data_IF_155155740569
#
_entry.id   IF_155155740569
#
_cell.length_a   1.000
_cell.length_b   1.000
_cell.length_c   1.000
_cell.angle_alpha   90.00
_cell.angle_beta   90.00
_cell.angle_gamma   90.00
#
_symmetry.space_group_name_H-M   'P 1'
#
loop_
_entity.id
_entity.type
_entity.pdbx_description
1 polymer ?
#
# COMPACT_ATOMS: atom_id res chain seq x y z
N UNK A 1 33.64 3.65 10.66
CA UNK A 1 34.42 3.60 9.34
C UNK A 1 34.76 1.99 10.53
N UNK A 2 34.69 0.80 9.93
CA UNK A 2 34.81 -0.14 10.59
C UNK A 2 36.90 -0.34 9.55
N UNK A 3 37.42 0.37 10.86
CA UNK A 3 38.99 -0.09 10.84
C UNK A 3 39.45 -1.12 10.79
N UNK A 4 40.22 -1.62 9.94
CA UNK A 4 40.93 -2.88 9.94
C UNK A 4 41.20 -3.37 11.49
N UNK A 5 41.15 -4.01 11.90
CA UNK A 5 42.08 -4.36 13.24
C UNK A 5 43.92 -4.25 13.12
N UNK A 6 44.26 -3.68 13.92
CA UNK A 6 46.09 -4.18 14.50
C UNK A 6 46.34 -5.22 14.95
N UNK A 7 47.10 -6.08 14.13
CA UNK A 7 47.58 -7.63 14.78
C UNK A 7 48.04 -7.17 15.82
N UNK A 8 48.77 -6.29 15.84
CA UNK A 8 50.29 -6.07 16.63
C UNK A 8 48.94 -5.50 18.11
N UNK A 9 48.35 -4.51 18.00
CA UNK A 9 47.89 -4.33 19.38
C UNK A 9 46.39 -4.98 19.90
N UNK A 10 46.14 -5.61 19.25
CA UNK A 10 45.05 -6.42 19.60
C UNK A 10 44.58 -7.92 20.57
N UNK A 11 44.83 -8.02 21.73
CA UNK A 11 44.31 -8.67 22.50
C UNK A 11 43.73 -9.93 22.32
N UNK A 12 44.40 -11.31 21.99
CA UNK A 12 43.49 -12.30 22.00
C UNK A 12 42.37 -12.64 22.52
N UNK A 13 41.98 -12.39 23.80
CA UNK A 13 40.49 -12.40 24.70
C UNK A 13 39.68 -11.41 23.93
N UNK A 14 40.04 -9.98 23.54
CA UNK A 14 39.33 -8.88 22.70
C UNK A 14 39.00 -9.42 21.30
N UNK A 15 39.85 -10.15 20.97
CA UNK A 15 39.49 -10.76 19.32
C UNK A 15 38.79 -12.02 19.00
N UNK A 16 38.76 -12.47 20.45
CA UNK A 16 37.73 -13.94 20.99
C UNK A 16 36.04 -13.71 20.47
N UNK A 17 36.04 -12.41 21.81
CA UNK A 17 35.05 -11.50 22.04
C UNK A 17 34.31 -11.56 20.93
N UNK A 18 34.94 -10.44 20.07
CA UNK A 18 34.76 -9.85 18.55
C UNK A 18 34.13 -11.01 17.94
N UNK A 19 34.88 -11.97 17.46
CA UNK A 19 34.37 -13.27 16.43
C UNK A 19 33.41 -14.20 17.01
N UNK A 20 33.27 -14.24 18.36
CA UNK A 20 31.98 -15.11 18.96
C UNK A 20 30.62 -15.33 17.95
N UNK A 21 30.23 -14.51 17.15
CA UNK A 21 29.06 -14.66 15.98
C UNK A 21 29.82 -14.44 14.89
N UNK A 22 31.04 -14.62 14.49
CA UNK A 22 31.34 -14.50 13.20
C UNK A 22 32.11 -15.38 13.04
N UNK A 23 33.03 -15.95 13.45
CA UNK A 23 33.98 -17.17 13.10
C UNK A 23 33.44 -18.27 13.82
N UNK A 24 33.30 -19.42 13.35
CA UNK A 24 33.35 -20.87 13.72
C UNK A 24 34.21 -21.65 14.42
N UNK A 25 34.11 -22.21 15.43
CA UNK A 25 35.37 -22.17 16.02
C UNK A 25 36.42 -21.96 16.28
N UNK A 26 36.17 -20.41 17.06
CA UNK A 26 36.60 -19.45 17.33
C UNK A 26 37.68 -19.68 18.48
N UNK A 27 36.74 -20.06 19.54
CA UNK A 27 37.92 -20.64 20.80
C UNK A 27 38.69 -21.41 20.51
N UNK A 28 38.92 -22.36 19.43
CA UNK A 28 40.02 -23.44 19.09
C UNK A 28 41.05 -22.73 18.50
N UNK A 29 40.98 -21.68 17.98
CA UNK A 29 42.27 -21.17 16.96
C UNK A 29 43.41 -20.37 17.63
N UNK A 30 44.30 -20.11 17.03
CA UNK A 30 45.73 -19.78 17.45
C UNK A 30 45.30 -17.73 16.98
N UNK A 31 45.88 -17.56 17.55
CA UNK A 31 45.59 -15.83 17.49
C UNK A 31 46.03 -15.09 15.93
N UNK A 32 46.82 -16.16 15.22
CA UNK A 32 47.20 -15.21 13.87
C UNK A 32 45.98 -15.62 13.04
N UNK A 33 45.51 -16.73 12.93
CA UNK A 33 44.44 -17.71 12.20
C UNK A 33 42.84 -16.75 12.47
N UNK A 34 42.86 -17.02 14.00
CA UNK A 34 41.80 -15.85 14.16
C UNK A 34 41.05 -14.51 13.72
N UNK A 35 42.08 -14.05 14.00
CA UNK A 35 42.88 -12.52 13.16
C UNK A 35 42.61 -12.67 11.98
N UNK A 36 43.53 -13.41 11.42
CA UNK A 36 43.29 -13.40 9.79
C UNK A 36 41.59 -13.73 9.01
N UNK A 37 40.55 -14.63 9.58
CA UNK A 37 39.58 -14.73 9.79
C UNK A 37 38.56 -13.53 9.99
N UNK A 38 38.92 -13.51 10.82
CA UNK A 38 37.90 -12.11 11.61
C UNK A 38 38.45 -10.90 10.60
N UNK A 39 39.65 -10.38 10.14
CA UNK A 39 39.77 -9.54 9.06
C UNK A 39 39.20 -9.61 7.81
N UNK A 40 39.22 -10.94 7.31
CA UNK A 40 38.43 -11.76 6.14
C UNK A 40 36.89 -11.30 6.31
N UNK A 41 36.18 -11.37 7.66
CA UNK A 41 35.21 -10.92 7.13
C UNK A 41 34.52 -9.31 7.14
N UNK A 42 35.56 -8.65 8.38
CA UNK A 42 35.77 -6.98 8.09
C UNK A 42 35.68 -6.61 6.64
N UNK A 43 36.43 -7.58 5.88
CA UNK A 43 36.72 -7.04 4.67
C UNK A 43 35.58 -7.66 3.49
N UNK A 44 34.79 -8.21 3.84
CA UNK A 44 33.61 -8.67 3.47
C UNK A 44 32.65 -7.38 3.73
N UNK A 45 32.38 -7.25 4.92
CA UNK A 45 31.45 -6.44 5.61
C UNK A 45 31.88 -5.34 4.47
N UNK A 46 32.71 -4.63 4.48
CA UNK A 46 33.69 -3.43 3.79
C UNK A 46 33.00 -3.26 2.43
N UNK A 47 33.46 -4.39 1.63
CA UNK A 47 33.01 -4.72 0.21
C UNK A 47 32.04 -4.77 0.06
N UNK A 48 31.35 -5.90 0.88
CA UNK A 48 29.33 -5.22 1.05
C UNK A 48 28.49 -3.73 1.20
N UNK A 49 29.19 -2.96 1.68
CA UNK A 49 28.90 -2.02 2.09
C UNK A 49 29.23 -0.91 0.95
N UNK A 50 30.53 -1.19 0.30
CA UNK A 50 30.50 -0.42 -0.46
C UNK A 50 29.93 -0.39 -1.83
N UNK A 51 30.04 -1.56 -2.29
CA UNK A 51 28.64 -2.55 -3.26
C UNK A 51 27.54 -1.83 -3.17
N UNK A 52 27.07 -1.81 -2.23
CA UNK A 52 26.26 -1.49 -1.61
C UNK A 52 25.63 0.23 -1.70
N UNK A 53 26.82 0.85 -1.52
CA UNK A 53 26.51 2.41 -1.37
C UNK A 53 26.80 2.58 -3.04
N UNK A 54 27.29 2.00 -3.54
CA UNK A 54 26.82 2.35 -4.94
C UNK A 54 25.92 1.65 -6.30
N UNK A 55 25.36 0.41 -5.55
CA UNK A 55 24.40 -0.21 -6.85
C UNK A 55 22.78 0.29 -6.40
N UNK A 56 22.79 0.82 -5.47
CA UNK A 56 21.71 1.68 -4.87
C UNK A 56 21.44 3.33 -4.70
N UNK A 57 22.81 3.71 -4.62
CA UNK A 57 23.08 4.95 -5.00
C UNK A 57 21.68 6.07 -5.55
N UNK A 58 21.22 5.68 -7.31
CA UNK A 58 20.00 6.27 -8.04
C UNK A 58 19.00 5.10 -7.60
N UNK A 59 18.67 4.28 -6.93
CA UNK A 59 17.57 3.02 -7.01
C UNK A 59 16.13 4.01 -6.37
N UNK A 60 15.21 4.00 -6.87
CA UNK A 60 13.82 4.58 -6.73
C UNK A 60 12.94 3.50 -6.69
N UNK A 61 12.25 3.29 -5.07
CA UNK A 61 11.36 1.94 -5.11
C UNK A 61 10.10 2.60 -6.07
N UNK A 62 9.38 1.71 -6.88
CA UNK A 62 8.71 1.73 -7.97
C UNK A 62 7.58 1.57 -7.19
N UNK A 63 7.20 1.98 -6.10
CA UNK A 63 5.92 1.87 -5.04
C UNK A 63 5.42 3.06 -4.66
N UNK A 64 6.46 3.64 -3.91
CA UNK A 64 6.48 4.83 -3.26
C UNK A 64 7.39 5.51 -4.15
N UNK A 65 8.17 5.80 -5.27
CA UNK A 65 8.58 6.71 -6.02
C UNK A 65 9.94 7.37 -5.09
N UNK A 66 10.15 6.70 -3.84
CA UNK A 66 11.25 7.26 -3.42
C UNK A 66 12.32 6.74 -3.21
N UNK A 67 13.44 7.58 -2.73
CA UNK A 67 15.05 6.80 -2.68
C UNK A 67 15.17 6.23 -2.35
N UNK A 68 15.61 4.88 -2.20
CA UNK A 68 15.43 3.49 -1.78
C UNK A 68 16.66 3.43 -0.82
N UNK A 69 16.79 2.80 0.63
CA UNK A 69 17.54 3.09 1.33
C UNK A 69 17.90 1.01 2.08
N UNK A 70 19.12 1.54 2.70
CA UNK A 70 19.28 -0.40 3.16
C UNK A 70 18.43 -0.26 4.36
N UNK A 71 17.71 -1.24 5.01
CA UNK A 71 18.23 -2.54 4.53
C UNK A 71 17.17 -2.67 3.08
N UNK A 72 16.95 -2.99 2.18
CA UNK A 72 15.79 -3.07 1.32
C UNK A 72 15.75 -4.57 0.44
N UNK A 73 14.87 -4.88 -0.08
CA UNK A 73 14.33 -5.74 -1.34
C UNK A 73 14.84 -5.84 -2.35
N UNK A 74 15.97 -7.19 -2.92
CA UNK A 74 16.24 -7.07 -4.44
C UNK A 74 15.40 -8.44 -4.32
N UNK A 75 14.53 -7.86 -5.40
CA UNK A 75 14.02 -8.80 -6.87
C UNK A 75 14.81 -8.82 -8.18
N UNK A 76 14.94 -10.18 -8.21
CA UNK A 76 16.07 -10.56 -9.14
C UNK A 76 15.47 -11.55 -10.22
N UNK A 77 14.59 -10.51 -11.70
CA UNK A 77 13.96 -11.49 -12.86
C UNK A 77 15.04 -12.57 -13.47
N UNK A 78 14.17 -12.95 -14.34
CA UNK A 78 14.70 -14.32 -14.95
C UNK A 78 15.75 -13.89 -16.17
N UNK A 79 15.62 -12.35 -16.91
CA UNK A 79 16.32 -12.16 -17.17
C UNK A 79 17.77 -11.32 -16.70
N UNK A 80 18.05 -11.45 -15.60
CA UNK A 80 18.76 -11.28 -14.36
C UNK A 80 19.02 -9.29 -13.98
N UNK A 81 17.69 -8.68 -14.52
CA UNK A 81 17.47 -7.60 -14.39
C UNK A 81 17.64 -7.47 -12.77
N UNK A 82 17.72 -6.60 -12.20
CA UNK A 82 17.49 -6.02 -10.57
C UNK A 82 16.24 -5.20 -10.30
N UNK A 83 15.63 -4.86 -8.91
CA UNK A 83 14.72 -3.93 -8.84
C UNK A 83 14.85 -3.57 -7.14
N UNK A 84 14.44 -2.93 -6.83
CA UNK A 84 15.11 -2.46 -5.44
C UNK A 84 13.71 -2.01 -5.07
N UNK A 85 13.20 -2.60 -3.67
CA UNK A 85 11.93 -2.16 -3.24
C UNK A 85 12.64 -1.92 -1.81
N UNK A 86 11.85 -0.89 -0.88
CA UNK A 86 11.86 -1.11 0.33
C UNK A 86 10.70 -2.31 0.98
N UNK A 87 11.33 -2.45 2.04
CA UNK A 87 10.41 -4.43 2.79
C UNK A 87 9.00 -3.74 2.72
N UNK A 88 9.07 -2.62 3.57
CA UNK A 88 7.40 -2.01 4.11
C UNK A 88 6.78 -1.79 3.40
N UNK A 89 7.53 -1.17 1.77
CA UNK A 89 6.24 -0.70 0.51
C UNK A 89 5.80 -1.87 -0.19
N UNK A 90 6.65 -2.76 -0.68
CA UNK A 90 5.92 -4.17 -0.98
C UNK A 90 5.31 -5.18 -0.65
N UNK A 91 5.82 -5.48 0.71
CA UNK A 91 4.58 -5.74 2.02
C UNK A 91 3.50 -5.42 1.92
N UNK A 92 3.11 -3.86 2.32
CA UNK A 92 2.26 -2.89 2.14
C UNK A 92 1.06 -3.37 0.97
N UNK A 93 1.85 -3.05 0.05
CA UNK A 93 1.44 -3.18 -1.86
C UNK A 93 0.84 -4.79 -1.96
N UNK A 94 1.37 -5.69 -1.40
CA UNK A 94 0.92 -7.35 -1.50
C UNK A 94 -0.47 -7.35 -0.48
N UNK A 95 -0.08 -6.34 0.64
CA UNK A 95 -1.37 -6.52 2.01
C UNK A 95 -2.40 -6.00 1.51
N UNK A 96 -2.60 -4.87 0.60
CA UNK A 96 -3.41 -4.20 0.06
C UNK A 96 -4.21 -4.86 -1.40
N UNK A 97 -3.54 -5.09 -1.76
CA UNK A 97 -3.77 -5.72 -3.29
C UNK A 97 -4.09 -7.34 -3.60
N UNK A 98 -3.24 -7.88 -2.84
CA UNK A 98 -3.23 -9.23 -2.72
C UNK A 98 -2.64 -10.12 -3.57
N UNK A 99 -2.59 -9.39 -4.63
CA UNK A 99 -1.18 -9.35 -5.94
C UNK A 99 0.16 -9.95 -5.51
N UNK A 100 0.41 -10.89 -5.38
CA UNK A 100 1.91 -11.29 -5.02
C UNK A 100 2.44 -11.41 -6.90
N UNK A 101 2.17 -10.55 -7.83
CA UNK A 101 3.45 -10.22 -8.09
C UNK A 101 4.00 -8.64 -8.14
N UNK A 102 5.48 -9.12 -8.93
CA UNK A 102 6.28 -7.90 -9.12
C UNK A 102 5.54 -6.50 -9.46
N UNK A 103 5.77 -5.34 -8.79
CA UNK A 103 4.87 -4.18 -9.16
C UNK A 103 5.21 -3.82 -11.04
N UNK A 104 6.78 -4.15 -10.51
CA UNK A 104 7.43 -3.21 -12.03
C UNK A 104 7.22 -4.49 -13.25
N UNK A 105 7.53 -5.65 -13.06
CA UNK A 105 8.17 -6.78 -14.50
C UNK A 105 6.30 -7.11 -14.04
N UNK A 106 5.54 -7.00 -13.06
CA UNK A 106 4.48 -8.61 -13.34
C UNK A 106 4.36 -9.81 -13.26
N UNK A 107 5.64 -10.38 -12.85
CA UNK A 107 6.12 -11.65 -13.00
C UNK A 107 5.85 -12.15 -10.87
N UNK A 108 5.51 -13.18 -11.45
CA UNK A 108 5.05 -13.94 -9.92
C UNK A 108 5.90 -13.98 -9.23
N UNK A 109 5.87 -13.08 -8.15
CA UNK A 109 6.75 -14.38 -7.09
C UNK A 109 6.83 -15.48 -6.53
N UNK A 110 8.37 -15.85 -6.40
CA UNK A 110 8.26 -17.34 -5.75
C UNK A 110 8.01 -17.16 -4.36
N UNK A 111 7.98 -18.86 -4.17
CA UNK A 111 7.27 -18.63 -2.54
C UNK A 111 8.54 -18.66 -1.91
N UNK A 112 10.15 -18.73 -2.34
CA UNK A 112 11.30 -18.28 -1.61
C UNK A 112 11.35 -16.79 -1.79
N UNK A 113 11.07 -15.81 -2.69
CA UNK A 113 10.94 -14.40 -2.59
C UNK A 113 10.38 -14.36 -1.82
N UNK A 114 9.17 -14.35 -1.44
CA UNK A 114 8.18 -14.21 -0.52
C UNK A 114 8.39 -14.37 0.89
N UNK A 115 8.80 -15.80 1.69
CA UNK A 115 9.84 -16.13 2.47
C UNK A 115 10.86 -15.37 2.98
N UNK A 116 11.78 -14.58 2.09
CA UNK A 116 12.88 -14.25 2.30
C UNK A 116 12.05 -12.74 2.53
N UNK A 117 11.36 -12.00 1.57
CA UNK A 117 10.67 -10.88 2.07
C UNK A 117 10.06 -10.99 3.77
N UNK A 118 9.69 -11.87 3.56
CA UNK A 118 9.12 -11.71 5.52
C UNK A 118 9.84 -12.47 6.46
N UNK A 119 11.20 -12.91 5.86
CA UNK A 119 12.32 -13.24 7.11
C UNK A 119 12.85 -11.86 7.02
N UNK A 120 13.20 -11.05 6.21
CA UNK A 120 14.05 -9.86 5.72
C UNK A 120 13.24 -8.45 6.46
N UNK A 121 12.14 -8.49 6.44
CA UNK A 121 11.50 -7.53 7.21
C UNK A 121 11.23 -7.79 8.52
N UNK A 122 10.84 -9.07 9.49
CA UNK A 122 10.92 -9.59 11.00
C UNK A 122 12.59 -9.12 11.23
N UNK A 123 13.59 -9.21 10.35
CA UNK A 123 14.89 -9.05 10.81
C UNK A 123 14.98 -7.46 10.62
N UNK A 124 15.18 -6.86 10.01
CA UNK A 124 14.94 -5.47 10.02
C UNK A 124 14.36 -4.47 10.29
N UNK A 125 13.22 -4.86 10.51
CA UNK A 125 11.88 -4.05 10.68
C UNK A 125 10.66 -4.44 11.89
N UNK A 126 11.31 -5.50 13.10
CA UNK A 126 10.66 -6.33 13.84
C UNK A 126 9.46 -5.83 14.56
N UNK A 127 9.16 -4.03 14.89
CA UNK A 127 8.26 -3.56 15.43
C UNK A 127 7.02 -3.68 14.33
N UNK A 128 7.15 -3.20 13.11
CA UNK A 128 6.11 -3.34 12.14
C UNK A 128 5.70 -4.54 12.45
N UNK A 129 4.42 -4.79 12.56
CA UNK A 129 3.59 -5.88 12.36
C UNK A 129 2.78 -6.09 11.27
N UNK A 130 3.59 -6.97 10.27
CA UNK A 130 3.22 -7.25 8.41
C UNK A 130 2.44 -8.86 9.10
N UNK A 131 1.24 -8.63 7.99
CA UNK A 131 1.02 -10.15 7.94
C UNK A 131 1.54 -10.59 6.80
N UNK A 132 2.01 -12.18 6.80
CA UNK A 132 3.00 -13.19 5.87
C UNK A 132 2.71 -12.97 4.25
N UNK A 133 3.24 -12.32 3.81
CA UNK A 133 2.73 -12.81 2.16
C UNK A 133 2.99 -13.59 1.40
N UNK A 134 3.94 -14.87 1.96
CA UNK A 134 4.02 -16.27 1.36
C UNK A 134 2.35 -16.81 2.35
N UNK A 135 1.70 -15.82 3.09
CA UNK A 135 0.35 -16.65 3.57
C UNK A 135 -0.83 -15.64 2.56
N UNK A 136 -0.58 -14.99 2.16
CA UNK A 136 -1.71 -14.01 1.30
C UNK A 136 -1.42 -14.93 -0.01
N UNK A 137 -0.47 -15.26 -0.31
CA UNK A 137 -0.03 -15.69 -1.68
C UNK A 137 -1.26 -17.18 -2.00
N UNK A 138 -1.03 -18.21 -0.56
CA UNK A 138 -1.73 -19.20 -0.07
C UNK A 138 -3.50 -19.08 0.00
N UNK A 139 -3.75 -17.85 0.45
CA UNK A 139 -4.99 -18.09 0.52
C UNK A 139 -5.70 -17.27 -0.35
N UNK A 140 -6.70 -17.66 -1.14
CA UNK A 140 -7.44 -17.29 -2.34
C UNK A 140 -8.65 -16.81 -1.96
N UNK A 141 -8.72 -16.70 -0.48
CA UNK A 141 -9.71 -15.98 0.07
C UNK A 141 -9.93 -14.42 0.25
N UNK A 142 -8.20 -14.16 0.76
CA UNK A 142 -7.72 -12.94 0.95
C UNK A 142 -7.85 -12.29 -0.71
N UNK A 143 -7.13 -12.96 -1.42
CA UNK A 143 -7.24 -11.83 -2.88
C UNK A 143 -8.16 -12.12 -3.55
N UNK A 144 -9.81 -12.84 -3.38
CA UNK A 144 -10.99 -12.58 -3.48
C UNK A 144 -12.03 -11.68 -2.50
N UNK A 145 -11.27 -11.45 -1.33
CA UNK A 145 -12.25 -10.41 -0.20
C UNK A 145 -11.52 -8.82 -0.61
N UNK A 146 -10.25 -8.76 -1.18
CA UNK A 146 -9.79 -6.80 -1.72
C UNK A 146 -10.29 -7.04 -3.12
N UNK A 147 -10.31 -7.95 -3.92
CA UNK A 147 -10.94 -7.21 -5.34
C UNK A 147 -12.53 -7.14 -5.11
N UNK A 148 -13.22 -8.51 -4.00
CA UNK A 148 -14.86 -7.41 -4.14
C UNK A 148 -15.17 -6.62 -3.51
N UNK A 149 -13.84 -6.02 -2.48
CA UNK A 149 -13.87 -4.50 -2.07
C UNK A 149 -13.53 -3.84 -2.81
N UNK A 150 -12.68 -3.79 -3.59
CA UNK A 150 -12.36 -2.74 -4.76
C UNK A 150 -13.27 -2.83 -5.81
N UNK A 151 -14.15 -4.08 -5.66
CA UNK A 151 -15.26 -3.80 -7.26
C UNK A 151 -16.56 -3.08 -6.31
N UNK A 152 -16.87 -3.50 -4.95
CA UNK A 152 -17.86 -2.53 -4.67
C UNK A 152 -17.40 -1.17 -4.11
N UNK A 153 -16.01 -0.86 -4.12
CA UNK A 153 -15.66 0.74 -4.25
C UNK A 153 -15.73 1.50 -5.32
N UNK A 154 -15.47 0.14 -6.12
CA UNK A 154 -16.08 0.92 -7.92
C UNK A 154 -17.51 1.36 -8.49
N UNK A 155 -18.42 -0.13 -7.75
CA UNK A 155 -19.41 0.40 -7.67
C UNK A 155 -20.05 1.33 -7.02
N UNK A 156 -19.87 1.86 -5.93
CA UNK A 156 -20.76 2.89 -5.14
C UNK A 156 -19.98 4.23 -6.00
N UNK A 157 -18.46 4.22 -6.60
CA UNK A 157 -18.24 5.43 -7.28
C UNK A 157 -18.92 5.70 -8.36
N UNK A 158 -19.62 4.91 -9.32
CA UNK A 158 -20.22 4.65 -10.40
C UNK A 158 -21.19 5.54 -10.02
N UNK A 159 -22.25 4.54 -9.34
CA UNK A 159 -23.59 5.20 -8.44
C UNK A 159 -23.44 6.41 -7.99
N UNK A 160 -22.32 6.98 -7.75
CA UNK A 160 -22.37 8.16 -7.09
C UNK A 160 -22.61 9.12 -8.11
N UNK A 161 -21.79 9.36 -9.39
CA UNK A 161 -21.58 9.49 -10.32
C UNK A 161 -22.59 9.92 -11.05
N UNK A 162 -23.57 8.59 -11.54
CA UNK A 162 -24.67 8.80 -12.00
C UNK A 162 -25.65 9.91 -10.99
N UNK A 163 -25.95 10.07 -9.45
CA UNK A 163 -27.20 10.58 -8.75
C UNK A 163 -26.11 12.03 -8.99
N UNK A 164 -24.92 12.48 -8.75
CA UNK A 164 -24.55 13.82 -9.23
C UNK A 164 -25.00 14.20 -10.79
N UNK A 165 -25.32 13.34 -11.69
CA UNK A 165 -25.52 13.91 -12.43
C UNK A 165 -26.98 14.21 -12.41
N UNK A 166 -27.59 13.39 -12.07
CA UNK A 166 -29.41 13.88 -11.79
C UNK A 166 -29.65 15.07 -10.87
N UNK A 167 -28.45 15.54 -9.61
CA UNK A 167 -28.64 16.67 -8.99
C UNK A 167 -28.59 17.41 -10.15
N UNK A 168 -27.54 17.45 -10.59
CA UNK A 168 -26.59 18.69 -11.82
C UNK A 168 -28.37 18.88 -13.11
N UNK A 169 -28.92 17.60 -13.25
CA UNK A 169 -29.84 17.77 -14.19
C UNK A 169 -31.16 18.49 -13.35
N UNK A 170 -31.56 18.37 -11.90
CA UNK A 170 -32.39 18.85 -10.96
C UNK A 170 -32.46 20.29 -10.88
N UNK A 171 -31.23 20.84 -11.00
CA UNK A 171 -30.87 21.95 -10.59
C UNK A 171 -30.52 22.68 -11.92
N UNK A 172 -30.26 22.31 -13.18
CA UNK A 172 -29.80 22.80 -14.22
C UNK A 172 -31.23 23.41 -15.33
N UNK A 173 -32.27 22.06 -14.80
CA UNK A 173 -33.54 22.64 -15.25
C UNK A 173 -34.75 23.07 -14.20
N UNK A 174 -34.06 23.51 -13.17
CA UNK A 174 -35.22 24.23 -12.07
C UNK A 174 -35.95 23.27 -11.65
N UNK A 175 -36.10 22.13 -11.64
CA UNK A 175 -37.09 21.06 -11.59
C UNK A 175 -37.77 20.88 -10.01
N UNK A 176 -37.07 22.13 -9.14
CA UNK A 176 -37.43 22.24 -7.72
C UNK A 176 -38.45 23.08 -7.44
N UNK A 177 -38.04 24.05 -9.06
CA UNK A 177 -39.72 24.94 -9.26
C UNK A 177 -40.66 24.71 -9.87
N UNK A 178 -40.70 23.81 -10.26
CA UNK A 178 -42.12 23.30 -11.16
C UNK A 178 -42.77 23.03 -10.10
N UNK A 179 -44.54 23.33 -10.32
CA UNK A 179 -45.57 23.45 -9.44
C UNK A 179 -46.48 22.28 -10.22
N UNK A 180 -45.73 21.30 -10.42
CA UNK A 180 -47.44 20.44 -11.14
C UNK A 180 -47.96 19.98 -10.04
N UNK A 181 -48.35 20.43 -9.58
CA UNK A 181 -49.43 19.60 -7.96
C UNK A 181 -48.77 17.90 -7.53
N UNK A 182 -49.85 17.33 -7.19
CA UNK A 182 -49.18 16.19 -6.63
C UNK A 182 -49.73 14.95 -8.02
N UNK A 183 -49.38 15.34 -8.96
CA UNK A 183 -49.23 15.17 -10.51
C UNK A 183 -48.19 13.39 -10.56
N UNK A 184 -48.09 12.66 -10.91
CA UNK A 184 -47.51 11.51 -10.62
C UNK A 184 -46.53 11.87 -12.00
N UNK A 185 -45.21 11.86 -12.01
CA UNK A 185 -43.75 11.67 -12.79
C UNK A 185 -43.21 10.37 -13.41
N UNK A 186 -42.98 10.14 -14.37
CA UNK A 186 -42.54 8.82 -14.95
C UNK A 186 -40.79 9.35 -15.37
N UNK A 187 -40.18 8.95 -14.36
CA UNK A 187 -38.65 9.31 -15.04
C UNK A 187 -37.89 7.84 -15.14
N UNK A 188 -37.54 7.13 -16.05
CA UNK A 188 -37.06 6.18 -16.43
C UNK A 188 -37.38 4.85 -16.53
N UNK A 189 -39.17 5.12 -16.87
CA UNK A 189 -39.64 3.95 -16.25
C UNK A 189 -40.07 3.80 -14.71
N UNK A 190 -39.91 4.66 -13.93
CA UNK A 190 -39.91 4.41 -12.55
C UNK A 190 -41.40 5.38 -12.25
N UNK A 191 -42.59 5.27 -11.86
CA UNK A 191 -43.43 6.43 -11.43
C UNK A 191 -43.17 7.40 -9.96
N UNK A 192 -43.44 8.32 -9.96
CA UNK A 192 -43.07 9.02 -8.46
C UNK A 192 -44.47 9.53 -8.16
N UNK A 193 -44.67 9.55 -7.13
CA UNK A 193 -45.56 10.52 -6.61
C UNK A 193 -45.92 11.79 -7.01
N UNK A 194 -44.42 12.66 -6.92
CA UNK A 194 -44.67 14.20 -7.28
C UNK A 194 -42.81 14.27 -7.64
N UNK A 195 -42.62 15.36 -7.97
CA UNK A 195 -41.03 16.10 -8.07
C UNK A 195 -40.85 15.95 -6.67
N UNK A 196 -40.98 16.11 -6.05
CA UNK A 196 -40.29 16.51 -4.53
C UNK A 196 -40.57 14.95 -4.13
N UNK A 197 -41.01 13.86 -4.13
CA UNK A 197 -40.55 12.43 -3.97
C UNK A 197 -39.64 11.97 -4.69
N UNK A 198 -39.53 12.29 -6.23
CA UNK A 198 -37.97 11.98 -7.37
C UNK A 198 -36.86 12.74 -6.52
N UNK A 199 -36.66 13.87 -5.80
CA UNK A 199 -35.88 14.97 -5.34
C UNK A 199 -35.35 14.06 -4.16
N UNK A 200 -36.47 13.58 -3.24
CA UNK A 200 -35.92 13.08 -1.80
C UNK A 200 -35.64 11.30 -2.01
N UNK A 201 -35.85 10.81 -2.99
CA UNK A 201 -35.60 9.90 -3.04
C UNK A 201 -34.21 9.14 -3.65
N UNK A 202 -33.54 10.62 -4.29
CA UNK A 202 -32.26 10.55 -4.95
C UNK A 202 -31.47 11.26 -4.32
N UNK A 203 -31.75 11.94 -3.39
CA UNK A 203 -31.09 12.31 -1.99
C UNK A 203 -30.75 11.42 -0.89
N UNK A 204 -31.71 10.24 -0.93
CA UNK A 204 -32.14 9.27 -0.06
C UNK A 204 -30.77 8.20 -0.60
N UNK A 205 -30.72 8.05 -1.77
CA UNK A 205 -29.91 6.85 -1.86
C UNK A 205 -28.84 7.58 -2.06
N UNK A 206 -28.17 8.69 -2.02
CA UNK A 206 -26.79 9.57 -2.53
C UNK A 206 -26.76 9.16 -1.09
N UNK A 207 -27.40 9.83 -0.03
CA UNK A 207 -26.94 9.29 1.31
C UNK A 207 -26.59 7.98 1.76
N UNK A 208 -27.66 6.63 1.39
CA UNK A 208 -27.38 5.08 1.19
C UNK A 208 -25.75 4.91 0.58
N UNK A 209 -25.22 5.85 -0.75
CA UNK A 209 -24.22 5.31 -0.99
C UNK A 209 -23.11 5.79 -0.64
N UNK A 210 -23.36 7.16 -0.12
CA UNK A 210 -21.90 7.53 0.67
C UNK A 210 -21.49 6.83 1.77
N UNK A 211 -22.92 6.63 2.86
CA UNK A 211 -22.58 6.02 3.98
C UNK A 211 -22.01 4.84 3.80
N UNK A 212 -22.05 3.76 2.80
CA UNK A 212 -21.72 2.30 2.49
C UNK A 212 -20.09 2.88 1.98
N UNK A 213 -20.09 3.89 1.05
CA UNK A 213 -18.97 4.15 0.97
C UNK A 213 -17.62 4.36 1.84
N UNK A 214 -18.25 5.02 3.34
CA UNK A 214 -17.49 5.68 3.78
C UNK A 214 -17.15 4.06 4.54
N UNK A 215 -17.43 2.99 4.75
CA UNK A 215 -17.49 2.14 5.63
C UNK A 215 -16.06 1.32 4.90
N UNK A 216 -15.86 1.50 3.54
CA UNK A 216 -14.48 1.40 2.55
C UNK A 216 -13.74 2.17 2.74
N UNK A 217 -14.09 3.38 2.31
CA UNK A 217 -13.33 4.56 1.69
C UNK A 217 -13.32 5.71 2.42
N UNK A 218 -13.12 5.98 3.87
CA UNK A 218 -13.90 7.18 4.21
C UNK A 218 -13.11 8.39 3.25
N UNK A 219 -11.99 8.85 2.89
CA UNK A 219 -11.19 9.74 2.50
C UNK A 219 -12.30 10.02 1.10
N UNK A 220 -12.20 9.11 0.39
CA UNK A 220 -12.78 9.28 -1.51
C UNK A 220 -14.34 9.62 -0.96
N UNK A 221 -15.11 9.05 0.44
CA UNK A 221 -16.47 9.69 0.54
C UNK A 221 -16.49 11.18 0.67
N UNK A 222 -15.90 11.43 1.83
CA UNK A 222 -15.14 12.99 2.25
C UNK A 222 -15.12 13.95 1.01
N UNK A 223 -14.11 13.40 0.15
CA UNK A 223 -13.76 14.12 -1.03
C UNK A 223 -15.28 14.51 -1.75
N UNK A 224 -15.65 13.12 -2.39
CA UNK A 224 -17.03 13.38 -2.99
C UNK A 224 -17.88 14.41 -2.56
N UNK A 225 -18.26 13.92 -1.05
CA UNK A 225 -19.25 14.97 -0.39
C UNK A 225 -18.95 16.38 -0.86
N UNK A 226 -17.84 16.91 -0.43
CA UNK A 226 -17.43 18.18 -0.59
C UNK A 226 -17.75 19.27 -2.09
N UNK A 227 -17.00 18.16 -2.98
CA UNK A 227 -17.00 18.72 -4.38
C UNK A 227 -18.67 18.23 -4.99
N UNK A 228 -19.19 17.54 -4.60
CA UNK A 228 -20.43 17.65 -4.70
C UNK A 228 -21.19 18.94 -4.21
N UNK A 229 -20.65 19.47 -2.93
CA UNK A 229 -21.59 20.19 -2.01
C UNK A 229 -21.08 21.65 -3.21
N UNK A 230 -19.56 22.05 -2.76
CA UNK A 230 -19.21 23.36 -3.65
C UNK A 230 -19.87 22.96 -5.21
N UNK A 231 -20.36 22.03 -6.03
CA UNK A 231 -20.88 22.45 -7.23
C UNK A 231 -22.53 23.41 -7.06
N UNK A 232 -22.98 22.85 -5.81
CA UNK A 232 -24.09 23.16 -5.46
C UNK A 232 -24.49 24.68 -5.52
N UNK A 233 -25.60 24.96 -6.48
CA UNK A 233 -26.04 26.42 -6.57
C UNK A 233 -27.38 26.26 -5.09
N UNK A 234 -28.18 25.80 -5.52
CA UNK A 234 -29.64 25.18 -4.57
C UNK A 234 -29.47 24.86 -3.21
N UNK A 235 -30.03 26.25 -2.04
CA UNK A 235 -30.01 25.87 -0.54
C UNK A 235 -30.35 24.53 0.06
N UNK A 236 -31.66 24.20 -0.57
CA UNK A 236 -32.35 23.34 -0.27
C UNK A 236 -31.65 22.00 -0.52
N UNK A 237 -30.62 22.15 -1.35
CA UNK A 237 -30.28 20.50 -1.71
C UNK A 237 -28.80 20.56 -0.94
N UNK A 238 -28.28 21.93 -0.90
CA UNK A 238 -27.02 21.85 0.42
C UNK A 238 -27.60 21.77 1.51
N UNK A 239 -28.47 22.05 1.80
CA UNK A 239 -29.40 21.37 3.23
C UNK A 239 -29.37 20.07 3.63
N UNK A 240 -30.38 19.18 2.99
CA UNK A 240 -30.36 17.93 2.54
C UNK A 240 -28.60 17.21 2.55
N UNK A 241 -28.42 17.15 2.14
CA UNK A 241 -27.29 16.73 1.82
C UNK A 241 -25.71 17.17 2.63
N UNK A 242 -26.05 18.09 2.92
CA UNK A 242 -24.92 18.52 4.46
C UNK A 242 -25.39 17.55 5.58
N UNK A 243 -26.81 17.06 5.68
CA UNK A 243 -26.86 16.12 6.71
C UNK A 243 -26.51 14.64 6.21
N UNK A 244 -25.56 14.22 5.71
CA UNK A 244 -25.15 13.12 5.57
C UNK A 244 -23.38 13.21 6.11
#
# INVERSE_FOLDING_TARGET
MLNLLDFKQTDLGILKKLSKKVVKNYSKMKKIELFENFNKFLAVKMIQRCYRLHFYKNATDHITLEPVKFPCFIYRTKSGKHFFYEYSSIIKNIMKTGDCRDPMTREVYSDEDLIRLDTGAKLYFPEIKYRSTYKIKKNLSYARRIRNRENEILSFQLRMDELKEIINYIVSSEMYLWNLGNEPLLIENIEYASINSFIQTTVHELKMVLTNLRVYDLHAADIFKRDLLNGLTVQFLIELISEI
#
